data_IF_885554202723
#
_entry.id   IF_885554202723
#
_cell.length_a   1.000
_cell.length_b   1.000
_cell.length_c   1.000
_cell.angle_alpha   90.00
_cell.angle_beta   90.00
_cell.angle_gamma   90.00
#
_symmetry.space_group_name_H-M   'P 1'
#
loop_
_entity.id
_entity.type
_entity.pdbx_description
1 polymer ?
#
# COMPACT_ATOMS: atom_id res chain seq x y z
N UNK A 1 -41.41 26.06 -52.37
CA UNK A 1 -40.97 24.85 -51.24
C UNK A 1 -40.16 23.73 -51.58
N UNK A 2 -38.69 24.21 -51.23
CA UNK A 2 -37.79 23.19 -51.64
C UNK A 2 -37.65 22.17 -50.21
N UNK A 3 -38.07 20.71 -49.91
CA UNK A 3 -37.55 20.09 -49.13
C UNK A 3 -36.18 19.68 -48.67
N UNK A 4 -36.51 19.61 -48.03
CA UNK A 4 -35.05 19.38 -47.08
C UNK A 4 -35.02 17.66 -47.08
N UNK A 5 -33.87 16.99 -47.94
CA UNK A 5 -33.60 15.53 -47.96
C UNK A 5 -32.67 14.95 -46.31
N UNK A 6 -33.22 14.57 -45.42
CA UNK A 6 -33.02 13.43 -44.53
C UNK A 6 -32.16 12.33 -44.70
N UNK A 7 -30.64 12.76 -44.81
CA UNK A 7 -29.90 11.70 -45.18
C UNK A 7 -29.56 10.66 -43.90
N UNK A 8 -30.14 9.60 -44.03
CA UNK A 8 -30.38 8.56 -42.96
C UNK A 8 -29.07 7.31 -42.88
N UNK A 9 -28.19 8.24 -41.50
CA UNK A 9 -26.84 7.36 -41.26
C UNK A 9 -26.46 6.11 -41.03
N UNK A 10 -25.56 5.70 -41.80
CA UNK A 10 -25.59 3.83 -42.00
C UNK A 10 -25.28 3.23 -41.10
N UNK A 11 -26.03 2.40 -41.21
CA UNK A 11 -25.91 1.15 -39.74
C UNK A 11 -24.84 0.75 -39.92
N UNK A 12 -23.74 0.61 -40.28
CA UNK A 12 -22.61 -0.22 -40.12
C UNK A 12 -21.70 0.55 -39.09
N UNK A 13 -21.57 1.65 -38.43
CA UNK A 13 -21.09 2.52 -37.05
C UNK A 13 -21.39 2.24 -35.68
N UNK A 14 -22.54 1.94 -35.87
CA UNK A 14 -23.20 1.44 -34.44
C UNK A 14 -23.01 -0.13 -34.13
N UNK A 15 -22.70 -1.05 -34.93
CA UNK A 15 -22.26 -2.50 -34.16
C UNK A 15 -20.94 -1.83 -33.71
N UNK A 16 -20.11 -1.32 -34.25
CA UNK A 16 -18.64 -1.12 -33.81
C UNK A 16 -18.70 -0.55 -32.42
N UNK A 17 -19.54 0.51 -32.01
CA UNK A 17 -19.50 1.21 -31.01
C UNK A 17 -20.47 0.43 -30.07
N UNK A 18 -21.15 -0.01 -30.34
CA UNK A 18 -21.76 -1.70 -29.13
C UNK A 18 -20.58 -2.62 -28.98
N UNK A 19 -19.65 -2.94 -29.72
CA UNK A 19 -18.89 -3.92 -29.23
C UNK A 19 -17.52 -3.13 -28.67
N UNK A 20 -17.15 -2.12 -28.94
CA UNK A 20 -15.94 -1.44 -28.23
C UNK A 20 -16.84 -1.09 -26.95
N UNK A 21 -17.71 -0.39 -26.40
CA UNK A 21 -18.41 -0.68 -25.27
C UNK A 21 -18.29 -1.23 -24.24
N UNK A 22 -19.05 -3.03 -25.36
CA UNK A 22 -18.94 -4.59 -24.37
C UNK A 22 -17.97 -5.09 -23.75
N UNK A 23 -16.64 -4.63 -25.09
CA UNK A 23 -15.14 -4.50 -24.64
C UNK A 23 -14.75 -3.63 -23.59
N UNK A 24 -14.77 -2.57 -23.45
CA UNK A 24 -14.77 -1.80 -22.11
C UNK A 24 -15.58 -2.29 -21.10
N UNK A 25 -16.55 -1.98 -21.01
CA UNK A 25 -17.26 -3.10 -19.97
C UNK A 25 -16.78 -4.29 -18.88
N UNK A 26 -16.68 -5.09 -20.20
CA UNK A 26 -15.84 -6.16 -19.93
C UNK A 26 -14.47 -6.55 -19.42
N UNK A 27 -13.53 -5.13 -19.55
CA UNK A 27 -12.22 -4.89 -18.90
C UNK A 27 -12.57 -3.97 -17.65
N UNK A 28 -13.17 -3.26 -17.89
CA UNK A 28 -13.46 -3.04 -16.40
C UNK A 28 -14.33 -3.70 -15.54
N UNK A 29 -14.91 -4.78 -15.68
CA UNK A 29 -15.37 -5.84 -14.65
C UNK A 29 -14.11 -6.70 -14.41
N UNK A 30 -13.40 -6.98 -15.35
CA UNK A 30 -12.41 -7.93 -14.53
C UNK A 30 -11.18 -6.64 -13.72
N UNK A 31 -10.82 -6.12 -14.61
CA UNK A 31 -10.42 -4.99 -13.20
C UNK A 31 -10.84 -4.81 -12.06
N UNK A 32 -11.94 -4.51 -11.65
CA UNK A 32 -12.53 -4.53 -10.63
C UNK A 32 -13.07 -5.76 -10.04
N UNK A 33 -12.86 -7.02 -10.40
CA UNK A 33 -12.69 -8.49 -9.46
C UNK A 33 -10.78 -8.50 -9.42
N UNK A 34 -10.20 -7.84 -10.12
CA UNK A 34 -8.78 -8.07 -9.75
C UNK A 34 -8.65 -7.44 -8.67
N UNK A 35 -9.48 -5.70 -8.45
CA UNK A 35 -8.82 -4.88 -7.71
C UNK A 35 -9.32 -5.70 -5.90
N UNK A 36 -10.72 -6.05 -6.27
CA UNK A 36 -11.62 -6.58 -5.32
C UNK A 36 -10.74 -8.16 -4.62
N UNK A 37 -10.22 -8.81 -5.63
CA UNK A 37 -9.46 -9.94 -5.70
C UNK A 37 -7.99 -9.28 -4.86
N UNK A 38 -7.25 -8.34 -4.88
CA UNK A 38 -6.29 -8.18 -4.55
C UNK A 38 -6.26 -7.37 -2.84
N UNK A 39 -7.63 -6.27 -2.91
CA UNK A 39 -8.08 -5.70 -1.46
C UNK A 39 -8.75 -7.11 -0.66
N UNK A 40 -9.22 -7.85 -1.05
CA UNK A 40 -9.54 -9.06 -0.24
C UNK A 40 -8.01 -10.27 0.49
N UNK A 41 -7.45 -10.31 -0.43
CA UNK A 41 -6.20 -10.79 -0.39
C UNK A 41 -5.18 -10.12 0.64
N UNK A 42 -4.92 -8.55 0.63
CA UNK A 42 -4.57 -7.57 1.31
C UNK A 42 -5.32 -7.71 2.98
N UNK A 43 -6.46 -7.66 3.13
CA UNK A 43 -7.23 -7.92 4.13
C UNK A 43 -7.05 -9.69 4.82
N UNK A 44 -6.69 -10.69 3.99
CA UNK A 44 -6.66 -11.70 4.64
C UNK A 44 -5.37 -12.10 5.00
N UNK A 45 -3.90 -11.48 4.58
CA UNK A 45 -2.97 -11.86 4.92
C UNK A 45 -2.77 -10.38 5.63
N UNK A 46 -3.02 -9.51 6.21
CA UNK A 46 -3.14 -8.73 7.65
C UNK A 46 -3.92 -9.66 8.60
N UNK A 47 -4.96 -10.06 8.87
CA UNK A 47 -5.67 -10.87 9.80
C UNK A 47 -4.60 -12.21 10.05
N UNK A 48 -4.09 -12.93 9.05
CA UNK A 48 -2.99 -13.79 9.42
C UNK A 48 -2.00 -13.03 10.14
N UNK A 49 -1.48 -12.15 9.84
CA UNK A 49 -0.53 -11.44 10.38
C UNK A 49 -0.17 -11.17 11.93
N UNK A 50 -1.71 -10.87 12.06
CA UNK A 50 -2.32 -10.05 13.56
C UNK A 50 -2.27 -11.35 14.17
N UNK A 51 -3.00 -12.59 13.83
CA UNK A 51 -2.99 -14.09 14.62
C UNK A 51 -1.76 -14.31 15.02
N UNK A 52 -0.87 -14.63 14.03
CA UNK A 52 0.45 -14.96 14.08
C UNK A 52 0.90 -14.21 15.21
N UNK A 53 1.15 -12.73 15.35
CA UNK A 53 1.95 -12.04 16.54
C UNK A 53 1.08 -12.39 17.57
N UNK A 54 -0.22 -12.26 17.81
CA UNK A 54 -0.94 -12.67 19.15
C UNK A 54 -0.34 -13.62 19.50
N UNK A 55 -0.19 -14.87 18.61
CA UNK A 55 -0.24 -16.18 19.12
C UNK A 55 1.65 -16.26 19.87
N UNK A 56 2.66 -15.40 19.00
CA UNK A 56 3.85 -15.86 19.22
C UNK A 56 3.99 -14.69 20.69
N UNK A 57 3.42 -13.52 20.88
CA UNK A 57 3.35 -12.93 22.50
C UNK A 57 3.01 -13.70 23.33
N UNK A 58 1.59 -14.91 22.95
CA UNK A 58 0.59 -15.83 23.52
C UNK A 58 1.80 -16.21 24.34
N UNK A 59 2.54 -17.05 23.66
CA UNK A 59 3.67 -17.86 23.54
C UNK A 59 4.58 -17.76 24.56
N UNK A 60 5.09 -16.76 23.95
CA UNK A 60 6.40 -15.37 24.76
C UNK A 60 5.92 -15.07 26.15
N UNK A 61 4.73 -14.94 26.50
CA UNK A 61 4.05 -14.77 27.95
C UNK A 61 4.03 -16.30 28.13
N UNK A 62 4.07 -16.90 27.91
CA UNK A 62 3.38 -18.49 28.44
C UNK A 62 5.12 -19.22 28.55
N UNK A 63 6.03 -19.29 27.88
CA UNK A 63 6.80 -19.11 28.25
C UNK A 63 7.88 -18.51 29.57
N UNK A 64 7.49 -16.88 29.67
CA UNK A 64 7.87 -16.18 30.69
C UNK A 64 7.33 -16.27 32.22
N UNK A 65 6.36 -17.14 31.98
CA UNK A 65 5.66 -17.38 33.32
C UNK A 65 6.22 -19.03 33.77
N UNK A 66 6.53 -19.73 32.55
CA UNK A 66 7.14 -21.30 32.69
C UNK A 66 8.78 -21.12 33.49
N UNK A 67 9.53 -20.07 33.07
CA UNK A 67 10.78 -19.67 33.48
C UNK A 67 10.97 -18.54 34.98
N UNK A 68 9.53 -18.48 35.27
CA UNK A 68 10.07 -17.10 36.67
C UNK A 68 9.21 -18.29 37.98
N UNK A 69 8.98 -19.48 37.58
CA UNK A 69 8.98 -20.48 38.96
C UNK A 69 10.00 -21.76 39.00
N UNK A 70 10.95 -21.90 39.37
CA UNK A 70 11.54 -23.01 39.47
C UNK A 70 11.49 -23.94 40.92
N UNK A 71 10.98 -22.87 41.76
CA UNK A 71 10.55 -23.84 43.22
C UNK A 71 9.87 -23.81 44.12
N UNK A 72 8.47 -24.45 43.84
CA UNK A 72 7.07 -24.41 44.11
C UNK A 72 6.81 -25.85 44.10
N UNK A 73 6.97 -26.85 44.04
CA UNK A 73 6.67 -28.23 43.79
C UNK A 73 7.28 -29.53 44.34
N UNK A 74 7.83 -28.85 46.11
CA UNK A 74 8.30 -29.62 47.09
C UNK A 74 8.23 -29.16 48.52
N UNK A 75 6.76 -29.17 48.63
CA UNK A 75 6.26 -29.06 50.17
C UNK A 75 5.65 -30.39 49.71
N UNK A 76 6.28 -31.19 50.67
CA UNK A 76 5.84 -32.13 51.80
C UNK A 76 4.81 -32.44 52.24
N UNK A 77 3.70 -33.10 52.33
CA UNK A 77 2.67 -33.62 53.50
C UNK A 77 3.64 -33.71 54.81
N UNK A 78 3.48 -32.40 55.55
CA UNK A 78 4.19 -32.32 56.58
C UNK A 78 3.00 -31.78 57.25
N UNK A 79 1.92 -32.82 58.56
CA UNK A 79 1.42 -31.97 59.61
C UNK A 79 2.05 -31.66 60.77
N UNK A 80 0.43 -30.56 60.65
CA UNK A 80 1.56 -28.95 61.56
C UNK A 80 1.92 -29.36 62.97
N UNK A 81 2.68 -29.17 63.47
CA UNK A 81 3.39 -28.92 64.75
C UNK A 81 2.89 -27.71 65.84
N UNK A 82 2.22 -26.99 66.41
CA UNK A 82 2.46 -25.89 66.82
C UNK A 82 2.73 -25.07 67.16
N UNK A 83 3.56 -24.25 66.92
CA UNK A 83 4.47 -22.92 67.43
C UNK A 83 5.71 -22.82 66.25
N UNK A 84 5.00 -22.46 65.26
CA UNK A 84 5.88 -21.50 64.52
C UNK A 84 5.64 -20.58 63.54
N UNK A 85 6.17 -19.42 64.61
CA UNK A 85 5.21 -17.90 63.77
C UNK A 85 6.19 -17.72 62.45
N UNK A 86 5.68 -17.96 61.53
CA UNK A 86 6.12 -17.48 60.01
C UNK A 86 6.74 -16.30 59.76
N UNK A 87 8.27 -16.59 59.50
CA UNK A 87 8.93 -15.09 59.33
C UNK A 87 8.39 -14.57 57.75
N UNK A 88 7.98 -13.59 57.76
CA UNK A 88 7.65 -12.60 56.84
C UNK A 88 8.32 -12.55 55.69
N UNK A 89 8.38 -12.95 54.20
CA UNK A 89 9.18 -12.62 53.08
C UNK A 89 10.52 -11.88 53.39
N UNK A 90 11.50 -12.25 53.60
CA UNK A 90 12.65 -11.90 53.36
C UNK A 90 13.28 -12.66 52.32
N UNK A 91 13.61 -12.65 51.39
CA UNK A 91 14.73 -13.04 50.39
C UNK A 91 14.18 -12.11 49.25
N UNK A 92 14.17 -11.04 48.72
CA UNK A 92 14.35 -10.27 47.60
C UNK A 92 16.08 -10.29 46.94
N UNK A 93 15.47 -11.16 45.78
CA UNK A 93 17.06 -11.28 44.99
C UNK A 93 17.85 -10.38 44.79
N UNK A 94 19.04 -10.79 45.61
CA UNK A 94 20.41 -9.60 45.28
C UNK A 94 20.55 -8.87 43.74
N UNK A 95 19.99 -9.63 42.79
CA UNK A 95 19.54 -9.25 41.49
C UNK A 95 18.65 -7.97 41.44
N UNK A 96 17.45 -8.66 42.13
CA UNK A 96 16.37 -7.42 42.00
C UNK A 96 16.23 -6.16 42.32
N UNK A 97 17.49 -5.95 44.18
CA UNK A 97 17.32 -4.84 44.75
C UNK A 97 18.52 -4.00 44.20
N UNK A 98 19.38 -4.84 43.22
CA UNK A 98 20.67 -4.28 42.24
C UNK A 98 20.26 -3.23 41.37
N UNK A 99 18.93 -4.00 40.75
CA UNK A 99 17.94 -3.16 39.53
C UNK A 99 16.97 -2.08 39.81
N UNK A 100 16.85 -2.34 40.92
CA UNK A 100 15.58 -0.97 41.52
C UNK A 100 16.89 0.42 41.97
N UNK A 101 18.09 0.02 42.35
CA UNK A 101 19.12 0.99 42.42
C UNK A 101 19.01 1.87 41.40
N UNK A 102 19.47 1.32 40.01
CA UNK A 102 20.21 1.36 39.15
C UNK A 102 18.87 1.96 38.26
N UNK A 103 17.54 2.01 38.56
CA UNK A 103 16.24 2.52 37.77
C UNK A 103 15.92 3.74 38.57
N UNK A 104 16.06 3.68 39.36
CA UNK A 104 16.57 5.23 40.34
C UNK A 104 17.23 5.61 40.15
N UNK A 105 18.52 5.43 39.85
CA UNK A 105 19.42 6.56 39.54
C UNK A 105 19.46 6.88 38.48
N UNK A 106 19.06 6.36 37.41
CA UNK A 106 18.39 6.83 36.00
C UNK A 106 17.37 7.80 35.97
N UNK A 107 16.22 7.46 36.97
CA UNK A 107 15.06 7.91 37.21
C UNK A 107 15.82 9.34 37.23
N UNK A 108 16.40 9.69 38.74
CA UNK A 108 16.77 10.69 39.11
C UNK A 108 17.84 11.55 38.09
N UNK A 109 18.76 10.95 37.73
CA UNK A 109 19.28 11.96 36.19
C UNK A 109 18.73 12.52 35.62
N UNK A 110 17.44 11.72 35.20
CA UNK A 110 16.45 12.47 34.17
C UNK A 110 15.98 13.70 34.81
N UNK A 111 15.23 13.41 36.06
CA UNK A 111 14.41 14.29 36.45
C UNK A 111 14.94 15.80 36.98
N UNK A 112 16.37 15.60 37.15
CA UNK A 112 17.21 16.61 37.44
C UNK A 112 17.81 16.84 36.18
N UNK A 113 17.58 16.23 35.28
CA UNK A 113 18.32 17.05 33.74
C UNK A 113 17.91 18.32 33.36
N UNK A 114 19.13 19.36 33.54
CA UNK A 114 18.74 20.75 32.93
C UNK A 114 19.25 20.70 31.51
N UNK A 115 17.89 21.28 30.74
CA UNK A 115 18.13 21.41 29.57
C UNK A 115 18.93 22.76 28.91
N UNK A 116 19.25 23.56 29.73
CA UNK A 116 20.57 24.61 29.67
C UNK A 116 21.83 24.36 29.81
N UNK A 117 22.40 22.75 30.12
CA UNK A 117 23.35 21.85 30.38
C UNK A 117 23.40 21.66 28.81
N UNK A 118 22.77 21.77 28.03
CA UNK A 118 22.82 21.08 26.59
C UNK A 118 23.58 21.86 25.52
N UNK A 119 24.32 21.04 24.97
CA UNK A 119 25.46 22.42 24.07
C UNK A 119 24.52 22.79 22.92
N UNK A 120 24.57 23.57 22.45
CA UNK A 120 23.92 25.07 21.37
C UNK A 120 24.39 24.08 20.07
N UNK A 121 23.01 23.46 19.13
CA UNK A 121 23.22 22.73 17.81
C UNK A 121 22.90 23.16 16.79
N UNK A 122 23.06 24.12 16.00
CA UNK A 122 23.18 24.73 14.90
C UNK A 122 22.81 24.04 14.06
N UNK A 123 21.12 23.78 13.91
CA UNK A 123 20.59 22.78 12.79
C UNK A 123 20.25 23.65 11.74
N UNK A 124 21.07 23.22 10.45
CA UNK A 124 20.49 23.89 9.11
C UNK A 124 19.45 23.26 8.74
N UNK A 125 18.11 23.93 8.42
CA UNK A 125 17.12 23.21 7.41
C UNK A 125 17.25 23.75 6.66
N UNK A 126 17.67 22.44 6.08
CA UNK A 126 18.13 22.71 4.21
C UNK A 126 16.18 22.92 3.43
N UNK A 127 15.39 23.70 3.33
CA UNK A 127 14.66 24.34 2.66
C UNK A 127 14.99 24.19 1.23
N UNK A 128 15.09 23.39 0.56
CA UNK A 128 15.64 23.24 -1.16
C UNK A 128 14.58 23.78 -1.72
N UNK A 129 14.54 25.17 -2.61
CA UNK A 129 13.84 26.26 -3.14
C UNK A 129 13.68 25.49 -4.63
N UNK A 130 12.96 25.31 -5.18
CA UNK A 130 12.97 24.44 -6.67
C UNK A 130 13.54 25.15 -7.59
N UNK A 131 14.76 24.21 -8.42
CA UNK A 131 15.59 24.98 -9.26
C UNK A 131 15.31 25.53 -10.27
N UNK A 132 15.87 26.38 -10.77
CA UNK A 132 15.18 27.52 -11.83
C UNK A 132 14.23 26.38 -12.42
N UNK A 133 14.93 25.31 -13.29
CA UNK A 133 14.96 23.94 -14.34
C UNK A 133 13.62 23.53 -13.90
N UNK A 134 13.72 22.93 -12.83
CA UNK A 134 12.24 22.27 -12.47
C UNK A 134 10.67 23.52 -12.59
N UNK A 135 10.97 24.71 -12.65
CA UNK A 135 10.53 25.66 -12.43
C UNK A 135 9.44 25.94 -14.42
N UNK A 136 10.80 25.88 -14.98
CA UNK A 136 10.79 25.78 -15.82
C UNK A 136 10.08 24.74 -16.94
N UNK A 137 10.44 23.11 -16.60
CA UNK A 137 9.94 22.47 -17.02
C UNK A 137 8.39 22.00 -16.68
N UNK A 138 7.84 22.54 -15.47
CA UNK A 138 6.48 22.70 -15.14
C UNK A 138 5.76 23.73 -15.33
N UNK A 139 6.08 24.81 -16.12
CA UNK A 139 5.67 25.65 -17.25
C UNK A 139 5.40 25.18 -18.31
N UNK A 140 6.31 24.57 -19.12
CA UNK A 140 6.48 24.09 -20.31
C UNK A 140 5.25 23.14 -20.12
N UNK A 141 5.34 22.11 -19.04
CA UNK A 141 3.75 20.98 -19.36
C UNK A 141 2.74 21.39 -19.19
N UNK A 142 3.06 22.78 -18.20
CA UNK A 142 1.12 23.05 -18.41
C UNK A 142 0.65 23.97 -19.35
N UNK A 143 1.95 24.65 -20.04
CA UNK A 143 1.47 24.88 -21.69
C UNK A 143 0.91 23.82 -22.36
N UNK A 144 1.54 22.86 -22.58
CA UNK A 144 1.50 21.85 -23.44
C UNK A 144 -0.03 21.17 -23.22
N UNK A 145 -0.26 21.31 -21.78
CA UNK A 145 -2.03 20.54 -21.21
C UNK A 145 -2.53 21.43 -21.82
N UNK A 146 -2.32 22.70 -21.82
CA UNK A 146 -3.67 23.49 -22.25
C UNK A 146 -3.66 23.67 -23.33
N UNK A 147 -2.72 23.50 -24.62
CA UNK A 147 -2.66 23.34 -25.79
C UNK A 147 -3.72 22.61 -26.83
N UNK A 148 -3.18 21.19 -25.70
CA UNK A 148 -4.08 19.85 -25.90
C UNK A 148 -5.75 20.04 -25.85
N UNK A 149 -5.53 20.69 -24.59
CA UNK A 149 -7.29 21.11 -23.87
C UNK A 149 -7.75 21.93 -24.70
N UNK A 150 -7.31 23.13 -25.46
CA UNK A 150 -7.80 23.87 -25.76
C UNK A 150 -7.64 23.72 -27.57
N UNK A 151 -7.18 22.16 -28.19
CA UNK A 151 -7.31 21.99 -29.17
C UNK A 151 -8.52 22.16 -29.90
N UNK A 152 -8.71 22.95 -30.78
CA UNK A 152 -10.54 23.17 -31.26
C UNK A 152 -10.63 22.33 -32.73
N UNK A 153 -11.32 21.32 -32.96
CA UNK A 153 -10.99 20.30 -34.02
C UNK A 153 -11.99 20.70 -35.48
N UNK A 154 -12.41 21.86 -35.08
CA UNK A 154 -13.44 22.26 -36.23
C UNK A 154 -12.06 23.74 -36.88
N UNK A 155 -10.80 23.13 -36.44
CA UNK A 155 -10.06 24.05 -37.53
C UNK A 155 -9.09 23.43 -38.34
N UNK A 156 -9.16 21.96 -37.88
CA UNK A 156 -8.63 20.89 -39.00
C UNK A 156 -8.89 20.51 -40.47
N UNK A 157 -8.05 20.78 -41.32
CA UNK A 157 -8.54 20.83 -42.81
C UNK A 157 -9.09 19.60 -43.06
N UNK A 158 -10.19 19.53 -43.80
CA UNK A 158 -10.82 18.12 -44.02
C UNK A 158 -10.22 17.96 -45.17
N UNK A 159 -9.27 16.82 -44.27
CA UNK A 159 -8.79 15.62 -45.36
C UNK A 159 -9.52 14.11 -46.08
N UNK A 160 -9.97 13.96 -47.23
CA UNK A 160 -10.57 12.64 -47.44
C UNK A 160 -9.44 11.88 -47.56
N UNK A 161 -9.81 11.02 -46.66
CA UNK A 161 -9.13 9.68 -46.77
C UNK A 161 -9.24 8.33 -47.54
N UNK A 162 -8.53 8.32 -48.77
CA UNK A 162 -9.08 7.43 -49.45
C UNK A 162 -8.23 5.66 -48.98
N UNK A 163 -9.14 5.43 -48.20
CA UNK A 163 -9.00 3.51 -47.69
C UNK A 163 -9.06 2.96 -49.32
N UNK A 164 -7.75 2.57 -49.97
CA UNK A 164 -7.58 1.57 -50.93
C UNK A 164 -7.50 0.09 -50.09
N UNK A 165 -9.20 -0.20 -50.15
CA UNK A 165 -9.03 -1.70 -49.74
C UNK A 165 -9.34 -2.44 -50.97
N UNK A 166 -8.24 -2.83 -51.64
CA UNK A 166 -8.30 -3.68 -52.89
C UNK A 166 -8.56 -4.60 -52.34
N UNK A 167 -9.80 -5.18 -53.12
CA UNK A 167 -9.69 -6.96 -52.59
C UNK A 167 -8.63 -7.52 -53.96
N UNK A 168 -8.38 -8.84 -53.29
CA UNK A 168 -7.20 -9.72 -53.70
C UNK A 168 -7.67 -9.91 -55.05
N UNK A 169 -7.39 -10.10 -56.04
CA UNK A 169 -7.12 -10.68 -57.44
C UNK A 169 -7.44 -11.72 -57.46
N UNK A 170 -8.11 -12.69 -58.41
CA UNK A 170 -8.21 -14.08 -58.58
C UNK A 170 -6.49 -14.55 -58.64
N UNK A 171 -5.72 -13.91 -59.05
CA UNK A 171 -4.47 -14.68 -59.10
C UNK A 171 -3.89 -14.32 -57.90
N UNK A 172 -3.79 -13.56 -57.05
CA UNK A 172 -3.55 -13.67 -55.73
C UNK A 172 -3.52 -14.83 -55.22
N UNK A 173 -5.45 -14.90 -54.81
CA UNK A 173 -5.79 -16.13 -54.12
C UNK A 173 -4.97 -17.44 -54.78
N UNK A 174 -4.54 -17.41 -56.28
CA UNK A 174 -4.32 -18.77 -57.02
C UNK A 174 -3.17 -18.75 -56.13
N UNK A 175 -2.35 -17.81 -56.43
CA UNK A 175 -0.63 -17.83 -55.79
C UNK A 175 -0.62 -18.37 -54.59
N UNK A 176 -1.61 -17.83 -53.52
CA UNK A 176 -1.08 -19.05 -52.42
C UNK A 176 -2.19 -19.91 -52.09
N UNK A 177 -2.85 -20.27 -52.86
CA UNK A 177 -3.12 -21.67 -52.56
C UNK A 177 -2.48 -22.61 -53.21
N UNK A 178 -1.03 -22.53 -53.90
CA UNK A 178 -0.15 -23.13 -54.57
C UNK A 178 0.90 -22.87 -53.88
N UNK A 179 1.18 -22.03 -53.04
CA UNK A 179 2.28 -21.66 -52.51
C UNK A 179 2.34 -21.97 -50.96
N UNK A 180 1.64 -23.29 -50.91
CA UNK A 180 1.70 -23.91 -49.83
C UNK A 180 1.81 -25.85 -49.47
#
# INVERSE_FOLDING_TARGET
MSGQNMSVPSQRSVVGLFSWLNYCNHFYSLLFVFVRVKSWLITRLSSLTSTMLTLTLSNMWSQRRKTTYPQAKKLHKRKPSRNCVIPLVTLTNKQTIAKEKTEKELINSITDFKKDDLKHADTQEKTFLPTKDAIVKEKTEQELINSIGDFKKDGLKHTETVEKNPLPTKDDIEKEKSGA
#
